data_IF_259122240610
#
_entry.id   IF_259122240610
#
_cell.length_a   1.000
_cell.length_b   1.000
_cell.length_c   1.000
_cell.angle_alpha   90.00
_cell.angle_beta   90.00
_cell.angle_gamma   90.00
#
_symmetry.space_group_name_H-M   'P 1'
#
loop_
_entity.id
_entity.type
_entity.pdbx_description
1 polymer ?
#
# COMPACT_ATOMS: atom_id res chain seq x y z
N UNK A 1 5.21 17.31 -24.55
CA UNK A 1 5.28 16.39 -23.39
C UNK A 1 6.42 16.79 -22.10
N UNK A 2 5.86 17.10 -21.08
CA UNK A 2 6.77 16.89 -19.87
C UNK A 2 7.63 15.22 -19.70
N UNK A 3 8.66 15.42 -19.22
CA UNK A 3 9.49 14.32 -19.16
C UNK A 3 8.38 12.77 -19.25
N UNK A 4 7.94 12.60 -17.71
CA UNK A 4 7.02 11.52 -17.87
C UNK A 4 5.89 11.01 -18.71
N UNK A 5 5.34 12.25 -19.26
CA UNK A 5 4.07 12.12 -20.15
C UNK A 5 5.06 11.26 -21.28
N UNK A 6 6.16 11.14 -22.12
CA UNK A 6 6.57 10.40 -22.84
C UNK A 6 6.99 9.12 -22.59
N UNK A 7 7.32 8.60 -20.96
CA UNK A 7 7.66 7.70 -20.34
C UNK A 7 6.38 6.72 -20.53
N UNK A 8 5.05 7.87 -19.98
CA UNK A 8 3.47 6.96 -19.78
C UNK A 8 3.13 6.53 -20.91
N UNK A 9 3.71 7.61 -22.07
CA UNK A 9 3.33 7.24 -23.45
C UNK A 9 4.17 6.26 -24.20
N UNK A 10 5.36 5.77 -23.86
CA UNK A 10 6.24 4.33 -24.07
C UNK A 10 5.51 3.09 -24.02
N UNK A 11 5.25 2.78 -22.51
CA UNK A 11 4.72 1.72 -21.83
C UNK A 11 3.02 1.64 -22.29
N UNK A 12 2.21 2.83 -22.40
CA UNK A 12 1.25 2.32 -23.43
C UNK A 12 1.13 1.91 -24.96
N UNK A 13 2.21 2.18 -25.45
CA UNK A 13 1.99 1.86 -27.17
C UNK A 13 2.53 0.34 -26.81
N UNK A 14 3.05 0.08 -25.57
CA UNK A 14 3.26 -1.44 -25.47
C UNK A 14 2.52 -2.74 -24.86
N UNK A 15 1.47 -1.34 -24.98
CA UNK A 15 -0.03 -2.76 -23.99
C UNK A 15 0.56 -2.07 -22.70
N UNK A 16 1.02 -1.43 -22.19
CA UNK A 16 1.02 -1.89 -20.56
C UNK A 16 0.19 -0.57 -19.64
N UNK A 17 -0.73 -0.85 -19.40
CA UNK A 17 -1.33 -0.17 -18.39
C UNK A 17 -2.16 -0.49 -17.37
N UNK A 18 -1.87 0.48 -15.98
CA UNK A 18 -2.55 -0.05 -14.93
C UNK A 18 -4.21 -0.25 -14.90
N UNK A 19 -4.16 -1.43 -14.21
CA UNK A 19 -5.93 -1.85 -14.00
C UNK A 19 -6.46 -1.71 -12.55
N UNK A 20 -7.28 -0.87 -12.03
CA UNK A 20 -7.71 -0.53 -10.41
C UNK A 20 -8.55 -1.91 -10.25
N UNK A 21 -8.99 -2.14 -9.49
CA UNK A 21 -9.81 -3.13 -8.67
C UNK A 21 -10.81 -2.90 -7.99
N UNK A 22 -11.87 -2.55 -8.67
CA UNK A 22 -13.16 -2.40 -6.91
C UNK A 22 -13.40 -3.16 -6.14
N UNK A 23 -13.14 -3.81 -5.31
CA UNK A 23 -14.13 -4.26 -4.17
C UNK A 23 -15.29 -3.88 -3.43
N UNK A 24 -16.11 -2.93 -3.58
CA UNK A 24 -17.11 -1.96 -3.66
C UNK A 24 -16.66 -1.48 -1.98
N UNK A 25 -15.52 -0.63 -1.28
CA UNK A 25 -15.05 -0.30 0.09
C UNK A 25 -16.51 0.22 0.70
N UNK A 26 -16.88 -0.44 1.43
CA UNK A 26 -18.54 -0.06 2.53
C UNK A 26 -18.05 -0.45 3.70
N UNK A 27 -16.77 -1.26 3.98
CA UNK A 27 -17.62 -1.40 5.54
C UNK A 27 -16.92 -0.61 6.68
N UNK A 28 -17.75 -0.15 7.46
CA UNK A 28 -17.32 0.80 8.31
C UNK A 28 -16.84 -0.15 10.36
N UNK A 29 -16.16 0.62 10.43
CA UNK A 29 -15.40 0.51 12.36
C UNK A 29 -16.36 1.30 13.28
N UNK A 30 -16.89 1.05 14.12
CA UNK A 30 -17.84 1.59 15.25
C UNK A 30 -16.50 2.00 16.23
N UNK A 31 -15.58 3.26 16.10
CA UNK A 31 -14.87 3.71 16.35
C UNK A 31 -15.06 3.92 17.61
N UNK A 32 -16.26 4.47 18.37
CA UNK A 32 -16.48 5.08 19.79
C UNK A 32 -16.74 4.14 20.66
N UNK A 33 -16.87 2.59 20.17
CA UNK A 33 -16.85 1.66 21.12
C UNK A 33 -15.74 0.77 21.36
N UNK A 34 -14.42 1.21 20.99
CA UNK A 34 -12.96 0.76 21.11
C UNK A 34 -12.62 1.76 21.77
N UNK A 35 -11.79 0.47 23.11
CA UNK A 35 -11.12 0.93 24.21
C UNK A 35 -10.08 1.83 23.94
N UNK A 36 -9.55 2.81 24.66
CA UNK A 36 -8.02 3.57 24.79
C UNK A 36 -7.10 3.27 24.18
N UNK A 37 -6.74 3.85 23.61
CA UNK A 37 -5.15 3.67 22.96
C UNK A 37 -5.53 2.77 21.75
N UNK A 38 -6.48 2.38 21.35
CA UNK A 38 -6.58 1.37 19.97
C UNK A 38 -6.92 2.85 19.17
N UNK A 39 -8.00 3.74 19.49
CA UNK A 39 -8.16 4.75 18.26
C UNK A 39 -7.11 5.43 18.07
N UNK A 40 -7.05 5.89 16.56
CA UNK A 40 -5.92 6.54 15.99
C UNK A 40 -5.53 7.94 16.96
N UNK A 41 -6.71 8.26 16.95
CA UNK A 41 -6.13 9.61 17.67
C UNK A 41 -5.73 9.46 19.01
N UNK A 42 -5.88 8.10 19.80
CA UNK A 42 -4.98 7.93 20.91
C UNK A 42 -3.29 7.76 20.44
N UNK A 43 -3.19 8.36 19.45
CA UNK A 43 -1.74 7.95 18.64
C UNK A 43 -1.17 9.07 18.58
N UNK A 44 -1.66 10.38 19.12
CA UNK A 44 -1.58 11.68 18.95
C UNK A 44 -1.74 12.74 17.61
N UNK A 45 -2.74 12.03 16.91
CA UNK A 45 -3.33 12.43 15.50
C UNK A 45 -4.67 13.48 15.88
N UNK A 46 -4.58 14.26 15.81
CA UNK A 46 -5.50 15.52 16.00
C UNK A 46 -6.36 15.65 14.79
N UNK A 47 -7.66 15.23 15.36
CA UNK A 47 -9.03 15.08 14.94
C UNK A 47 -9.12 14.72 13.37
N UNK A 48 -9.01 15.98 12.61
CA UNK A 48 -9.57 15.32 11.18
C UNK A 48 -8.18 14.50 10.51
N UNK A 49 -7.22 14.22 11.09
CA UNK A 49 -6.06 13.40 10.65
C UNK A 49 -6.14 12.23 11.04
N UNK A 50 -6.99 12.10 12.59
CA UNK A 50 -7.30 11.02 12.91
C UNK A 50 -8.70 10.26 12.51
N UNK A 51 -9.08 11.05 11.42
CA UNK A 51 -10.66 10.77 10.87
C UNK A 51 -10.65 10.05 9.58
N UNK A 52 -9.51 10.74 9.21
CA UNK A 52 -8.68 10.20 7.59
C UNK A 52 -7.96 8.78 7.66
N UNK A 53 -7.22 9.14 9.21
CA UNK A 53 -6.61 7.55 8.76
C UNK A 53 -8.08 6.44 9.26
N UNK A 54 -9.11 6.73 10.16
CA UNK A 54 -9.66 6.02 10.14
C UNK A 54 -10.23 4.95 8.82
N UNK A 55 -10.85 5.97 7.90
CA UNK A 55 -10.99 6.07 7.01
C UNK A 55 -10.32 5.09 6.35
N UNK A 56 -8.76 4.81 5.96
CA UNK A 56 -7.61 3.86 5.52
C UNK A 56 -7.79 2.57 6.24
N UNK A 57 -8.08 2.54 7.66
CA UNK A 57 -7.95 1.25 8.27
C UNK A 57 -9.13 0.75 7.68
N UNK A 58 -10.47 1.48 7.50
CA UNK A 58 -11.60 0.70 7.27
C UNK A 58 -11.55 0.05 6.13
N UNK A 59 -10.99 0.63 4.88
CA UNK A 59 -10.09 -0.20 3.59
C UNK A 59 -9.41 -1.30 3.88
N UNK A 60 -8.34 -1.49 4.74
CA UNK A 60 -7.53 -2.26 5.05
C UNK A 60 -8.74 -3.43 5.87
N UNK A 61 -9.41 -3.17 6.81
CA UNK A 61 -10.33 -4.34 7.24
C UNK A 61 -11.10 -5.16 6.25
N UNK A 62 -11.48 -4.47 5.48
CA UNK A 62 -12.13 -5.23 4.22
C UNK A 62 -11.15 -6.13 3.53
N UNK A 63 -10.05 -5.37 3.13
CA UNK A 63 -9.76 -6.46 2.46
C UNK A 63 -8.43 -7.53 3.38
N UNK A 64 -8.54 -7.28 4.68
CA UNK A 64 -7.81 -8.53 5.47
C UNK A 64 -8.83 -9.30 6.26
N UNK A 65 -10.15 -9.35 5.83
CA UNK A 65 -11.09 -10.19 6.03
C UNK A 65 -10.69 -11.11 5.09
N UNK A 66 -10.59 -10.92 3.87
CA UNK A 66 -10.26 -11.89 2.90
C UNK A 66 -9.36 -12.85 2.91
N UNK A 67 -8.48 -12.95 3.68
CA UNK A 67 -7.62 -13.78 4.56
C UNK A 67 -7.80 -14.36 5.55
N UNK A 68 -8.10 -13.90 6.40
CA UNK A 68 -8.16 -13.84 8.15
C UNK A 68 -9.12 -14.99 8.09
N UNK A 69 -8.99 -15.81 9.01
CA UNK A 69 -10.18 -16.73 9.61
C UNK A 69 -10.50 -16.72 10.98
N UNK A 70 -8.82 -16.75 11.83
CA UNK A 70 -8.83 -17.05 12.96
C UNK A 70 -7.47 -17.88 13.27
N UNK A 71 -6.74 -17.70 14.40
CA UNK A 71 -5.23 -18.40 14.59
C UNK A 71 -4.28 -17.72 13.33
N UNK A 72 -4.48 -16.90 12.12
CA UNK A 72 -3.33 -16.54 11.61
C UNK A 72 -2.07 -15.33 12.63
N UNK A 73 -1.23 -15.34 11.76
CA UNK A 73 -0.42 -14.30 12.34
C UNK A 73 0.04 -13.14 11.11
N UNK A 74 -0.16 -11.79 11.56
CA UNK A 74 0.07 -10.89 10.74
C UNK A 74 0.51 -10.01 11.30
N UNK A 75 1.61 -9.46 9.88
CA UNK A 75 2.79 -8.32 10.30
C UNK A 75 2.51 -7.37 9.69
N UNK A 76 2.64 -6.31 10.57
CA UNK A 76 2.53 -4.32 9.85
C UNK A 76 3.94 -4.15 9.71
N UNK A 77 4.21 -3.74 8.54
CA UNK A 77 5.15 -3.54 8.73
C UNK A 77 5.74 -2.11 8.26
N UNK A 78 6.54 -1.36 8.97
CA UNK A 78 6.49 0.29 8.79
C UNK A 78 5.09 0.50 9.89
N UNK A 79 5.07 0.16 10.86
CA UNK A 79 3.71 -0.01 11.33
C UNK A 79 3.93 1.36 12.17
N UNK A 80 4.78 2.40 12.47
CA UNK A 80 4.79 3.25 13.71
C UNK A 80 4.66 2.98 15.31
N UNK A 81 3.60 3.70 15.68
CA UNK A 81 3.26 3.27 16.78
C UNK A 81 1.78 2.61 16.75
N UNK A 82 1.20 1.40 15.66
CA UNK A 82 0.66 0.96 15.02
C UNK A 82 -0.80 1.24 14.99
N UNK A 83 -1.33 2.37 14.53
CA UNK A 83 -2.72 2.48 13.78
C UNK A 83 -3.09 2.24 13.31
N UNK A 84 -2.68 0.90 12.24
CA UNK A 84 -3.31 -0.13 11.47
C UNK A 84 -3.70 -1.19 11.93
N UNK A 85 -2.34 -2.01 13.37
CA UNK A 85 -2.18 -3.35 13.82
C UNK A 85 -3.34 -3.01 14.81
N UNK A 86 -3.49 -1.93 16.00
CA UNK A 86 -3.94 -2.09 17.14
C UNK A 86 -5.56 -2.50 17.10
N UNK A 87 -6.30 -1.36 15.51
CA UNK A 87 -7.67 -1.67 15.53
C UNK A 87 -7.66 -2.90 15.03
N UNK A 88 -6.99 -3.84 14.31
CA UNK A 88 -6.99 -4.80 13.85
C UNK A 88 -7.00 -5.91 14.81
N UNK A 89 -6.08 -5.19 15.74
CA UNK A 89 -5.95 -6.87 16.94
C UNK A 89 -7.10 -6.75 17.80
N UNK A 90 -7.72 -5.94 17.77
CA UNK A 90 -9.08 -5.89 18.69
C UNK A 90 -10.11 -6.41 17.90
N UNK A 91 -9.92 -6.17 16.48
CA UNK A 91 -11.30 -6.67 15.68
C UNK A 91 -11.34 -8.49 15.40
N UNK A 92 -9.93 -8.72 15.41
CA UNK A 92 -9.65 -9.98 15.29
C UNK A 92 -8.86 -10.93 16.27
N UNK A 93 -9.42 -11.01 17.50
CA UNK A 93 -8.80 -11.30 18.97
C UNK A 93 -8.32 -12.50 18.92
N UNK A 94 -8.26 -13.77 17.40
CA UNK A 94 -7.80 -15.04 17.69
C UNK A 94 -6.66 -15.10 16.91
N UNK A 95 -6.78 -14.12 16.32
CA UNK A 95 -5.15 -13.57 15.72
C UNK A 95 -4.44 -12.96 16.21
N UNK A 96 -2.73 -13.44 15.82
CA UNK A 96 -1.78 -13.12 16.04
C UNK A 96 -1.22 -11.45 15.88
N UNK A 97 -0.83 -10.47 15.94
CA UNK A 97 -0.54 -9.38 15.31
C UNK A 97 1.25 -9.00 15.65
N UNK A 98 1.93 -8.69 14.95
CA UNK A 98 3.44 -8.21 15.15
C UNK A 98 3.32 -7.02 14.25
N UNK A 99 3.63 -6.07 15.33
CA UNK A 99 4.16 -4.82 14.66
C UNK A 99 5.88 -4.93 14.66
N UNK A 100 6.16 -4.37 13.26
CA UNK A 100 7.44 -4.10 12.94
C UNK A 100 7.92 -2.31 12.50
N UNK A 101 9.00 -2.20 13.23
CA UNK A 101 9.30 -0.86 12.92
C UNK A 101 11.00 -0.77 13.83
N UNK A 102 11.47 0.35 13.22
CA UNK A 102 12.75 0.76 13.40
C UNK A 102 12.90 1.82 14.43
N UNK A 103 11.99 2.63 14.09
CA UNK A 103 12.12 4.21 14.77
C UNK A 103 11.67 3.92 16.35
N UNK A 104 12.78 4.26 17.51
CA UNK A 104 12.41 4.42 18.89
C UNK A 104 11.04 5.18 19.02
N UNK A 105 11.33 6.36 19.05
CA UNK A 105 9.67 7.02 19.54
C UNK A 105 8.12 6.37 19.39
N UNK A 106 8.21 5.81 17.80
CA UNK A 106 7.41 5.75 17.64
C UNK A 106 6.52 3.93 17.89
N UNK A 107 7.80 3.11 18.04
CA UNK A 107 7.60 2.01 19.24
C UNK A 107 7.79 2.44 20.73
N UNK A 108 8.19 2.71 21.16
CA UNK A 108 7.47 3.72 22.63
C UNK A 108 5.86 3.99 22.70
N UNK A 109 5.91 4.74 22.00
CA UNK A 109 4.27 5.18 22.02
C UNK A 109 3.28 3.48 21.67
N UNK A 110 3.85 2.90 20.27
CA UNK A 110 3.06 1.81 20.00
C UNK A 110 2.84 1.08 21.59
N UNK A 111 3.54 0.57 22.13
CA UNK A 111 3.71 -0.02 23.40
C UNK A 111 2.84 0.79 24.47
N UNK A 112 2.88 2.14 24.68
CA UNK A 112 1.99 2.64 25.75
C UNK A 112 0.18 2.43 25.18
N UNK A 113 0.28 2.55 24.14
CA UNK A 113 -1.44 2.20 23.21
C UNK A 113 -1.76 0.71 23.82
N UNK A 114 -1.11 0.01 23.65
CA UNK A 114 -1.00 -1.47 23.33
C UNK A 114 -1.71 -1.75 25.45
N UNK A 115 -0.50 -1.12 25.83
CA UNK A 115 -0.95 -1.50 27.97
C UNK A 115 -2.02 -0.55 28.01
N UNK A 116 -2.41 0.71 27.23
CA UNK A 116 -3.76 1.46 27.50
C UNK A 116 -5.22 0.72 27.20
N UNK A 117 -4.95 -0.20 26.15
CA UNK A 117 -5.72 -1.07 25.18
C UNK A 117 -5.87 -2.12 25.91
N UNK A 118 -5.16 -2.88 26.56
CA UNK A 118 -5.50 -4.00 27.49
C UNK A 118 -5.52 -5.24 26.53
N UNK A 119 -5.51 -5.16 25.20
CA UNK A 119 -5.29 -6.00 24.24
C UNK A 119 -3.58 -6.87 24.39
N UNK A 120 -4.03 -8.32 23.87
CA UNK A 120 -3.13 -9.34 24.31
C UNK A 120 -2.21 -10.11 23.24
N UNK A 121 -3.36 -10.11 21.85
CA UNK A 121 -2.57 -10.52 21.13
C UNK A 121 -1.92 -9.92 19.75
N UNK A 122 -0.71 -8.69 19.92
CA UNK A 122 -0.14 -7.85 19.63
C UNK A 122 1.06 -7.89 20.73
N UNK A 123 2.68 -8.26 19.13
CA UNK A 123 3.69 -7.81 20.14
C UNK A 123 4.55 -7.09 18.77
N UNK A 124 5.55 -6.63 19.38
CA UNK A 124 6.47 -5.34 18.87
C UNK A 124 7.86 -6.20 18.47
N UNK A 125 7.65 -6.01 17.15
CA UNK A 125 9.66 -6.08 16.73
C UNK A 125 10.10 -4.62 16.22
N UNK A 126 11.22 -4.40 16.80
CA UNK A 126 11.71 -3.25 16.95
C UNK A 126 13.17 -3.70 16.18
N UNK A 127 13.18 -3.69 14.14
CA UNK A 127 14.20 -3.52 13.37
C UNK A 127 13.60 -3.19 12.07
N UNK A 128 14.63 -3.31 11.72
CA UNK A 128 14.35 -3.19 9.79
C UNK A 128 13.26 -3.90 9.67
N UNK A 129 12.78 -3.75 8.62
CA UNK A 129 11.92 -4.53 7.45
C UNK A 129 12.48 -6.10 7.23
N UNK A 130 13.54 -5.73 6.93
CA UNK A 130 14.57 -6.50 5.95
C UNK A 130 15.30 -7.31 6.83
N UNK A 131 14.99 -7.44 8.35
CA UNK A 131 15.69 -8.14 9.39
C UNK A 131 14.86 -8.91 9.71
N UNK A 132 13.13 -8.87 9.43
CA UNK A 132 12.43 -9.54 10.13
C UNK A 132 12.42 -10.98 8.88
N UNK A 133 12.67 -12.40 9.77
CA UNK A 133 12.48 -13.69 8.99
C UNK A 133 11.57 -14.81 9.73
N UNK A 134 10.70 -14.18 10.78
CA UNK A 134 9.64 -14.64 11.04
C UNK A 134 8.49 -15.22 10.27
N UNK A 135 7.92 -16.87 10.45
CA UNK A 135 6.87 -17.50 9.58
C UNK A 135 5.60 -15.81 10.08
N UNK A 136 5.30 -15.89 9.05
CA UNK A 136 3.78 -15.15 9.42
C UNK A 136 2.60 -15.52 8.10
N UNK A 137 1.04 -15.80 7.90
CA UNK A 137 0.54 -15.65 7.44
C UNK A 137 -0.20 -14.38 6.74
N UNK A 138 -0.24 -12.90 6.49
CA UNK A 138 -0.23 -11.68 6.55
C UNK A 138 0.38 -11.12 6.60
N UNK A 139 1.12 -10.04 5.33
CA UNK A 139 1.96 -9.34 5.61
C UNK A 139 1.16 -7.84 4.81
N UNK A 140 1.34 -6.67 6.17
CA UNK A 140 0.03 -5.88 6.17
C UNK A 140 1.25 -3.94 5.94
N UNK A 141 0.74 -3.41 5.16
CA UNK A 141 1.72 -1.83 5.90
C UNK A 141 0.56 -1.04 4.79
N UNK A 142 0.47 0.22 6.22
CA UNK A 142 0.19 1.77 5.55
C UNK A 142 1.00 2.76 5.58
N UNK A 143 0.93 2.99 4.68
CA UNK A 143 2.45 3.99 3.98
C UNK A 143 3.56 3.91 4.51
N UNK A 144 4.10 2.44 3.94
CA UNK A 144 5.25 2.15 3.72
C UNK A 144 6.15 3.11 2.83
N UNK A 145 7.08 3.94 3.12
CA UNK A 145 7.64 5.02 1.96
C UNK A 145 8.82 4.23 1.60
N UNK A 146 8.93 4.57 0.12
CA UNK A 146 9.81 4.49 -0.53
C UNK A 146 9.98 2.87 -0.70
N UNK A 147 11.39 2.13 -0.31
CA UNK A 147 11.55 1.42 -0.50
C UNK A 147 11.21 0.10 0.43
N UNK A 148 10.90 0.86 1.67
CA UNK A 148 9.92 0.45 2.63
C UNK A 148 8.88 -1.22 2.25
N UNK A 149 8.12 -0.38 1.11
CA UNK A 149 7.14 -0.91 0.38
C UNK A 149 7.53 -2.22 0.16
N UNK A 150 8.44 -1.81 -0.73
CA UNK A 150 9.41 -3.26 -2.19
C UNK A 150 9.87 -4.06 -0.61
N UNK A 151 10.27 -3.96 0.33
CA UNK A 151 11.28 -4.98 1.16
C UNK A 151 9.17 -5.75 1.83
N UNK A 152 8.64 -4.77 2.19
CA UNK A 152 7.51 -5.51 2.91
C UNK A 152 6.77 -6.84 2.10
N UNK A 153 6.91 -6.33 0.58
CA UNK A 153 6.65 -6.95 -0.15
C UNK A 153 7.54 -8.50 -0.44
N UNK A 154 9.13 -8.27 -0.80
CA UNK A 154 9.81 -8.55 -0.90
C UNK A 154 9.90 -10.04 0.66
N UNK A 155 9.69 -9.36 1.46
CA UNK A 155 9.21 -10.51 2.91
C UNK A 155 8.02 -11.54 2.89
N UNK A 156 6.78 -10.75 2.43
CA UNK A 156 5.65 -11.51 1.89
C UNK A 156 5.75 -12.68 0.73
N UNK A 157 6.55 -12.46 -0.32
CA UNK A 157 7.12 -13.42 -1.53
C UNK A 157 7.93 -14.18 -1.18
N UNK A 158 9.11 -14.05 -0.12
CA UNK A 158 10.26 -14.90 0.18
C UNK A 158 9.02 -16.12 1.37
N UNK A 159 8.37 -15.68 2.01
CA UNK A 159 7.76 -15.66 3.04
C UNK A 159 6.18 -17.13 2.43
N UNK A 160 6.06 -16.73 1.44
CA UNK A 160 4.96 -16.84 0.83
C UNK A 160 3.67 -16.72 1.14
N UNK A 161 3.17 -15.54 1.33
CA UNK A 161 2.09 -15.24 2.31
C UNK A 161 1.80 -14.16 1.93
N UNK A 162 -0.05 -14.36 1.51
CA UNK A 162 -0.38 -12.64 1.07
C UNK A 162 -0.14 -11.39 1.61
N UNK A 163 0.13 -10.58 0.76
CA UNK A 163 -0.09 -8.86 1.15
C UNK A 163 -1.19 -8.17 0.79
N UNK A 164 -1.28 -6.67 1.26
CA UNK A 164 -1.79 -5.48 1.55
C UNK A 164 -1.12 -4.43 1.90
N UNK A 165 -0.68 -3.82 1.10
CA UNK A 165 0.43 -2.81 1.42
C UNK A 165 -0.05 -1.36 0.81
N UNK A 166 0.00 0.04 1.14
CA UNK A 166 -0.25 0.98 0.66
C UNK A 166 1.10 1.83 0.67
N UNK A 167 1.41 2.28 -0.62
CA UNK A 167 2.73 2.75 -0.97
C UNK A 167 2.86 4.24 -0.64
N UNK A 168 3.95 5.13 0.05
CA UNK A 168 3.71 6.14 0.10
C UNK A 168 5.16 6.70 0.05
N UNK A 169 5.39 8.09 -0.61
CA UNK A 169 6.75 8.88 -0.92
C UNK A 169 7.68 8.38 -1.82
N UNK A 170 7.10 7.42 -2.76
CA UNK A 170 7.52 6.65 -3.71
C UNK A 170 8.55 7.53 -4.31
N UNK A 171 9.20 8.66 -4.96
CA UNK A 171 10.39 9.53 -5.02
C UNK A 171 11.67 9.30 -3.99
N UNK A 172 11.71 8.76 -2.81
CA UNK A 172 12.30 7.74 -2.10
C UNK A 172 13.57 6.90 -2.93
N UNK A 173 12.76 6.22 -3.08
CA UNK A 173 13.26 4.89 -4.23
C UNK A 173 14.21 5.25 -5.19
N UNK A 174 14.80 6.49 -5.38
CA UNK A 174 15.76 7.29 -5.91
C UNK A 174 17.38 6.59 -5.17
N UNK A 175 17.05 6.25 -3.65
CA UNK A 175 18.28 5.92 -3.41
C UNK A 175 18.28 4.66 -2.84
N UNK A 176 17.51 3.96 -2.77
CA UNK A 176 17.58 2.85 -2.88
C UNK A 176 18.34 1.55 -3.72
N UNK A 177 19.15 0.94 -2.96
CA UNK A 177 19.98 -0.20 -3.31
C UNK A 177 19.51 -1.53 -4.34
N UNK A 178 17.80 -1.23 -4.21
CA UNK A 178 17.36 -2.33 -5.17
C UNK A 178 17.24 -2.33 -6.24
N UNK A 179 17.25 -3.17 -7.49
CA UNK A 179 16.93 -2.97 -8.75
C UNK A 179 15.45 -2.34 -9.25
N UNK A 180 15.81 -1.73 -9.66
CA UNK A 180 14.12 -0.88 -10.24
C UNK A 180 14.53 -0.26 -12.45
N UNK A 181 13.75 -0.53 -13.23
CA UNK A 181 12.43 -1.48 -12.39
C UNK A 181 12.04 -2.99 -12.07
N UNK A 182 10.65 -2.71 -11.22
CA UNK A 182 10.93 -4.76 -10.71
C UNK A 182 10.73 -5.43 -11.48
N UNK A 183 9.84 -5.38 -11.69
CA UNK A 183 9.39 -6.55 -13.28
C UNK A 183 10.30 -6.43 -13.74
N UNK A 184 9.99 -7.67 -14.87
CA UNK A 184 10.84 -8.14 -16.15
C UNK A 184 10.50 -6.99 -17.23
N UNK A 185 9.06 -7.09 -17.40
CA UNK A 185 8.47 -6.39 -18.21
C UNK A 185 8.77 -4.83 -18.31
N UNK A 186 8.80 -4.16 -17.27
CA UNK A 186 8.86 -2.73 -17.09
C UNK A 186 10.29 -2.65 -17.22
N UNK A 187 11.53 -3.47 -16.73
CA UNK A 187 12.74 -3.06 -17.23
C UNK A 187 13.25 -3.46 -19.00
N UNK A 188 11.84 -4.44 -19.89
CA UNK A 188 12.55 -4.37 -21.18
C UNK A 188 12.06 -2.68 -21.54
N UNK A 189 11.48 -2.20 -21.14
CA UNK A 189 11.01 -1.12 -21.26
C UNK A 189 11.58 0.54 -20.58
N UNK A 190 11.95 0.78 -19.62
CA UNK A 190 12.21 1.55 -18.88
C UNK A 190 14.12 1.21 -18.31
N UNK A 191 14.36 2.83 -18.46
CA UNK A 191 15.97 2.66 -17.37
C UNK A 191 15.69 3.15 -16.27
N UNK A 192 16.38 2.76 -15.73
CA UNK A 192 16.16 3.43 -13.90
C UNK A 192 16.12 4.89 -13.88
N UNK A 193 16.65 5.69 -14.52
CA UNK A 193 16.33 6.84 -14.81
C UNK A 193 14.94 7.74 -15.16
N UNK A 194 14.44 7.16 -16.35
CA UNK A 194 13.12 6.69 -16.56
C UNK A 194 12.08 6.15 -15.52
N UNK A 195 12.03 5.45 -14.80
CA UNK A 195 11.51 5.07 -13.71
C UNK A 195 11.50 6.38 -12.29
N UNK A 196 12.69 6.30 -11.79
CA UNK A 196 12.91 7.54 -10.77
C UNK A 196 12.02 8.90 -11.08
N UNK A 197 12.02 9.16 -13.16
CA UNK A 197 10.81 9.99 -12.56
C UNK A 197 9.81 9.53 -12.81
N UNK A 198 9.40 8.87 -13.00
CA UNK A 198 8.15 8.50 -12.60
C UNK A 198 7.38 8.34 -11.35
N UNK A 199 8.81 7.67 -10.44
CA UNK A 199 8.43 7.45 -8.77
C UNK A 199 8.32 8.90 -8.65
N UNK A 200 9.57 10.16 -8.86
CA UNK A 200 9.58 11.52 -8.32
C UNK A 200 7.70 11.91 -8.37
N UNK A 201 7.51 11.99 -9.73
CA UNK A 201 6.02 12.35 -10.33
C UNK A 201 4.88 11.84 -9.51
N UNK A 202 5.26 10.29 -9.01
CA UNK A 202 4.52 9.85 -8.31
C UNK A 202 3.84 10.49 -7.12
N UNK A 203 4.55 11.34 -6.40
CA UNK A 203 4.93 11.70 -5.47
C UNK A 203 3.95 13.32 -5.44
N UNK A 204 3.74 13.90 -6.72
CA UNK A 204 3.03 14.74 -6.94
C UNK A 204 1.25 14.95 -6.70
N UNK A 205 0.75 13.72 -6.14
CA UNK A 205 -0.14 13.37 -5.50
C UNK A 205 -0.41 14.96 -4.26
N UNK A 206 -1.80 14.91 -4.55
CA UNK A 206 -2.27 16.27 -3.82
C UNK A 206 -3.72 16.00 -3.28
N UNK A 207 -4.11 16.94 -2.29
CA UNK A 207 -5.47 16.93 -1.83
C UNK A 207 -6.53 17.68 -2.81
N UNK A 208 -5.82 18.24 -3.68
CA UNK A 208 -6.32 19.00 -4.94
C UNK A 208 -6.49 17.57 -5.89
N UNK A 209 -7.00 16.63 -5.69
CA UNK A 209 -7.08 15.70 -6.31
C UNK A 209 -7.78 15.73 -8.42
N UNK A 210 -8.12 16.83 -8.68
CA UNK A 210 -8.52 17.25 -9.64
C UNK A 210 -8.06 18.21 -10.64
N UNK A 211 -6.62 18.96 -10.04
CA UNK A 211 -5.44 19.27 -10.53
C UNK A 211 -4.77 18.69 -11.28
N UNK A 212 -3.93 19.02 -12.74
CA UNK A 212 -3.36 18.85 -13.44
C UNK A 212 -1.93 17.89 -12.70
N UNK A 213 -1.77 18.24 -11.48
CA UNK A 213 -0.61 17.74 -11.13
C UNK A 213 -0.79 16.85 -10.08
N UNK A 214 -2.14 16.72 -9.66
CA UNK A 214 -2.44 15.62 -8.45
C UNK A 214 -2.93 14.63 -9.50
N UNK A 215 -3.18 14.45 -10.69
CA UNK A 215 -3.32 13.96 -11.97
C UNK A 215 -2.33 13.05 -12.28
N UNK A 216 -1.68 13.94 -12.59
CA UNK A 216 -0.06 13.22 -13.00
C UNK A 216 0.54 12.55 -12.04
N UNK A 217 0.30 13.13 -10.66
CA UNK A 217 0.67 12.21 -9.33
C UNK A 217 -0.17 10.81 -9.39
N UNK A 218 -1.07 10.17 -9.57
CA UNK A 218 -1.75 9.26 -9.33
C UNK A 218 -1.84 8.36 -10.42
N UNK A 219 -1.62 9.05 -11.59
CA UNK A 219 -1.09 8.38 -13.01
C UNK A 219 0.20 7.54 -12.69
N UNK A 220 1.47 8.30 -12.24
CA UNK A 220 2.18 7.66 -12.17
C UNK A 220 2.61 6.80 -10.98
N UNK A 221 1.97 7.25 -10.22
CA UNK A 221 1.92 6.59 -8.36
C UNK A 221 0.73 5.01 -9.23
N UNK A 222 -0.14 4.87 -9.93
CA UNK A 222 -0.17 3.31 -10.62
C UNK A 222 0.29 3.15 -11.29
N UNK A 223 1.50 3.43 -12.41
CA UNK A 223 2.47 2.55 -12.90
C UNK A 223 3.51 1.99 -12.17
N UNK A 224 3.57 2.85 -11.01
CA UNK A 224 4.78 2.14 -9.58
C UNK A 224 4.50 0.82 -9.42
N UNK A 225 3.07 1.14 -8.69
CA UNK A 225 2.33 0.17 -8.16
C UNK A 225 2.04 -1.18 -8.89
N UNK A 226 1.55 -0.58 -10.38
CA UNK A 226 1.49 -2.26 -11.29
C UNK A 226 3.03 -2.60 -11.78
N UNK A 227 3.93 -1.92 -11.90
CA UNK A 227 5.25 -2.15 -11.61
C UNK A 227 5.39 -3.59 -10.70
N UNK A 228 5.03 -3.29 -9.41
CA UNK A 228 5.53 -3.84 -7.94
C UNK A 228 4.31 -5.26 -8.29
N UNK A 229 3.12 -4.67 -8.93
CA UNK A 229 2.80 -5.69 -8.86
C UNK A 229 2.86 -6.89 -9.95
N UNK A 230 2.90 -6.71 -11.03
CA UNK A 230 3.97 -7.48 -12.26
C UNK A 230 5.20 -8.39 -11.49
N UNK A 231 6.20 -7.89 -10.77
CA UNK A 231 7.00 -8.08 -9.83
C UNK A 231 6.43 -9.18 -9.16
N UNK A 232 5.43 -9.17 -8.48
CA UNK A 232 4.99 -10.16 -7.46
C UNK A 232 4.24 -11.58 -8.49
N UNK A 233 3.82 -10.90 -9.31
CA UNK A 233 3.31 -12.28 -10.36
C UNK A 233 4.32 -13.31 -10.92
N UNK A 234 5.71 -13.23 -11.19
CA UNK A 234 6.65 -13.56 -11.48
C UNK A 234 6.90 -14.74 -10.53
N UNK A 235 6.76 -14.55 -9.40
CA UNK A 235 6.60 -15.69 -8.25
C UNK A 235 5.62 -16.07 -7.89
N UNK A 236 5.07 -15.85 -9.15
CA UNK A 236 3.19 -17.27 -9.01
C UNK A 236 1.80 -16.65 -8.43
N UNK A 237 2.57 -14.64 -7.65
CA UNK A 237 1.11 -14.02 -7.27
C UNK A 237 -0.25 -13.93 -8.28
N UNK A 238 -1.22 -14.20 -7.46
CA UNK A 238 -2.40 -13.28 -8.18
C UNK A 238 -2.44 -11.72 -7.71
N UNK A 239 -2.23 -10.78 -8.33
CA UNK A 239 -1.89 -9.43 -7.84
C UNK A 239 -3.64 -8.43 -8.04
N UNK A 240 -3.79 -7.02 -7.35
CA UNK A 240 -4.46 -6.13 -7.20
C UNK A 240 -4.30 -5.17 -7.43
N UNK A 241 -4.53 -3.99 -7.48
CA UNK A 241 -4.36 -2.68 -6.91
C UNK A 241 -5.76 -1.60 -7.11
N UNK A 242 -5.68 -1.49 -5.96
CA UNK A 242 -7.18 -0.62 -5.38
C UNK A 242 -6.67 0.79 -5.02
N UNK A 243 -7.90 1.46 -5.07
CA UNK A 243 -7.78 3.06 -4.52
C UNK A 243 -8.13 2.76 -3.31
N UNK A 244 -8.08 3.53 -2.58
CA UNK A 244 -8.05 3.76 -0.65
C UNK A 244 -9.72 4.67 -1.10
N UNK A 245 -11.06 3.97 -0.63
CA UNK A 245 -12.19 4.62 -0.98
C UNK A 245 -12.70 5.43 0.88
N UNK A 246 -13.38 6.27 0.30
CA UNK A 246 -13.46 7.50 -0.19
C UNK A 246 -11.98 8.37 -0.10
N UNK A 247 -11.33 8.78 -1.74
CA UNK A 247 -10.57 9.34 -1.94
C UNK A 247 -10.16 10.35 -0.84
N UNK A 248 -10.34 11.03 -0.66
CA UNK A 248 -10.53 12.09 0.66
C UNK A 248 -9.98 11.43 1.93
N UNK A 249 -9.45 10.07 1.36
CA UNK A 249 -8.92 9.38 2.93
C UNK A 249 -7.24 9.71 3.07
N UNK A 250 -6.90 9.75 1.70
CA UNK A 250 -5.26 10.20 1.28
C UNK A 250 -5.02 10.19 0.35
N UNK A 251 -4.15 11.40 -0.39
CA UNK A 251 -3.82 11.71 -1.54
C UNK A 251 -2.70 10.39 -1.96
N UNK A 252 -2.06 9.53 -0.84
CA UNK A 252 -1.46 8.12 -1.33
C UNK A 252 -2.61 6.83 -0.86
N UNK A 253 -3.04 7.13 -2.10
CA UNK A 253 -4.38 6.26 -2.16
C UNK A 253 -4.50 4.51 -2.91
N UNK A 254 -3.10 4.68 -3.72
CA UNK A 254 -2.81 2.88 -3.96
C UNK A 254 -2.94 1.80 -2.88
N UNK A 255 -3.49 0.79 -3.17
CA UNK A 255 -3.11 -0.67 -2.19
C UNK A 255 -2.63 -1.38 -3.57
N UNK A 256 -1.67 -2.29 -3.22
CA UNK A 256 -0.99 -3.03 -4.32
C UNK A 256 -1.45 -4.50 -2.80
N UNK A 257 -2.31 -5.23 -3.69
CA UNK A 257 -2.55 -6.83 -2.72
C UNK A 257 -2.15 -7.91 -4.27
N UNK A 258 -1.36 -8.69 -3.45
CA UNK A 258 -0.56 -9.69 -3.90
C UNK A 258 -1.02 -11.00 -2.81
N UNK A 259 -1.56 -12.10 -3.49
CA UNK A 259 -1.49 -13.55 -2.90
C UNK A 259 -1.17 -14.81 -3.56
N UNK A 260 -0.19 -16.06 -3.13
CA UNK A 260 0.43 -16.69 -3.92
C UNK A 260 -1.31 -17.34 -4.55
N UNK A 261 -1.11 -18.13 -5.54
CA UNK A 261 -1.90 -18.30 -6.39
C UNK A 261 -2.72 -20.06 -5.75
N UNK A 262 -4.12 -20.18 -5.52
CA UNK A 262 -4.58 -20.93 -4.82
C UNK A 262 -4.95 -20.53 -3.69
N UNK A 263 -4.66 -19.43 -3.08
CA UNK A 263 -5.37 -18.79 -1.53
C UNK A 263 -6.54 -18.56 -1.96
N UNK A 264 -7.62 -18.05 -0.97
CA UNK A 264 -8.49 -17.71 -1.48
C UNK A 264 -8.34 -15.87 -1.60
N UNK A 265 -9.28 -16.10 -2.94
CA UNK A 265 -8.97 -14.48 -3.42
C UNK A 265 -10.11 -13.17 -2.66
N UNK A 266 -9.52 -11.91 -3.45
CA UNK A 266 -10.73 -10.72 -3.33
C UNK A 266 -11.53 -10.92 -3.78
N UNK A 267 -12.99 -10.68 -3.48
CA UNK A 267 -14.05 -10.48 -4.76
C UNK A 267 -13.89 -9.64 -5.30
N UNK A 268 -14.03 -9.04 -6.61
CA UNK A 268 -13.51 -7.87 -7.65
C UNK A 268 -15.29 -7.87 -8.03
N UNK A 269 -15.54 -6.60 -8.05
CA UNK A 269 -17.38 -6.35 -8.96
C UNK A 269 -16.87 -5.71 -10.28
N UNK A 270 -15.72 -4.34 -9.84
CA UNK A 270 -15.56 -4.07 -11.03
C UNK A 270 -13.80 -3.88 -11.77
N UNK A 271 -13.23 -3.36 -12.69
CA UNK A 271 -12.23 -3.44 -13.21
C UNK A 271 -12.30 -1.85 -14.14
N UNK A 272 -11.03 -1.20 -13.67
CA UNK A 272 -11.35 0.25 -14.35
C UNK A 272 -9.75 0.41 -14.81
N UNK A 273 -9.74 0.44 -15.99
CA UNK A 273 -8.50 0.68 -16.47
C UNK A 273 -8.28 1.83 -16.10
N UNK A 274 -7.00 2.57 -16.18
CA UNK A 274 -6.46 4.43 -15.60
C UNK A 274 -6.43 4.68 -16.66
N UNK A 275 -7.35 5.18 -17.69
CA UNK A 275 -6.68 6.24 -18.98
C UNK A 275 -6.48 7.54 -18.52
N UNK A 276 -5.00 7.63 -19.31
CA UNK A 276 -3.97 9.19 -19.04
C UNK A 276 -4.92 10.11 -19.81
N UNK A 277 -5.99 9.81 -20.38
CA UNK A 277 -6.54 11.02 -21.66
C UNK A 277 -7.15 12.00 -21.03
N UNK A 278 -6.99 12.69 -19.70
CA UNK A 278 -6.85 13.57 -19.17
C UNK A 278 -5.29 14.40 -19.16
N UNK A 279 -4.84 13.73 -19.03
CA UNK A 279 -2.82 13.86 -18.75
C UNK A 279 -1.92 13.99 -19.87
N UNK A 280 -2.29 13.27 -20.83
CA UNK A 280 -2.15 12.63 -22.37
C UNK A 280 -2.99 12.57 -23.57
N UNK A 281 -3.16 13.84 -23.92
CA UNK A 281 -4.37 14.00 -25.32
C UNK A 281 -4.11 13.03 -26.52
N UNK A 282 -5.44 12.39 -27.02
CA UNK A 282 -5.45 11.57 -27.74
C UNK A 282 -4.81 11.97 -28.91
N UNK A 283 -4.46 13.30 -29.78
CA UNK A 283 -4.19 13.90 -30.46
C UNK A 283 -2.52 13.63 -30.63
N UNK A 284 -1.98 13.38 -29.32
CA UNK A 284 -0.87 13.36 -28.97
C UNK A 284 -0.06 11.91 -29.06
N UNK A 285 -1.65 11.28 -29.09
CA UNK A 285 -1.00 9.30 -29.46
C UNK A 285 -0.89 9.27 -30.78
N UNK A 286 -1.36 10.24 -31.59
CA UNK A 286 -1.62 9.74 -32.92
C UNK A 286 -0.35 10.19 -33.25
N UNK A 287 0.41 10.92 -32.99
CA UNK A 287 2.11 11.70 -33.67
C UNK A 287 3.01 10.65 -33.83
N UNK A 288 3.06 9.58 -33.59
CA UNK A 288 4.66 8.57 -33.38
C UNK A 288 4.27 7.65 -33.71
#
# INVERSE_FOLDING_TARGET
MKKFQKIIYKLLRAGICPEYSDPHFNLKIEWDKMPDGIDPSSGLLITERANRKRLQIENFYQLIKAFVKGGETIVDFGSGSGNLSLPMAYLFPDCHFIIVDKKDTPIKLGKIRIDDSGIKNIEVFRGYIQDFHEKFDLGIALHACGEATDFAQIRCIENNAPYILCPCDIGYIKASSLSYPRSLLFSEFLTREEYNILAKTADWTDWSFDSEQARAGKLCMGYISYDRNLFAEEFGYKTYLFTIYPREATPKNDIICGSPKGTNGIEIFERIKLHPYWVIKPDQLLES
#
